data_IF_203344637158
#
_entry.id   IF_203344637158
#
_cell.length_a   1.000
_cell.length_b   1.000
_cell.length_c   1.000
_cell.angle_alpha   90.00
_cell.angle_beta   90.00
_cell.angle_gamma   90.00
#
_symmetry.space_group_name_H-M   'P 1'
#
loop_
_entity.id
_entity.type
_entity.pdbx_description
1 polymer ?
#
# COMPACT_ATOMS: atom_id res chain seq x y z
N UNK A 1 25.31 -1.69 -40.68
CA UNK A 1 26.54 -0.29 -40.90
C UNK A 1 26.68 0.10 -41.61
N UNK A 2 26.86 0.00 -42.60
CA UNK A 2 27.82 0.69 -44.19
C UNK A 2 26.46 1.54 -45.02
N UNK A 3 25.20 1.18 -45.13
CA UNK A 3 24.25 1.86 -45.74
C UNK A 3 23.81 3.30 -45.20
N UNK A 4 23.41 3.26 -43.98
CA UNK A 4 23.10 4.61 -42.91
C UNK A 4 24.18 6.28 -43.73
N UNK A 5 25.65 5.49 -43.71
CA UNK A 5 26.10 6.46 -44.21
C UNK A 5 26.34 6.75 -45.17
N UNK A 6 25.58 6.00 -46.63
CA UNK A 6 25.91 6.79 -47.60
C UNK A 6 24.38 7.32 -47.92
N UNK A 7 23.65 7.30 -46.99
CA UNK A 7 22.11 8.10 -47.42
C UNK A 7 22.94 9.39 -46.03
N UNK A 8 24.01 9.47 -45.10
CA UNK A 8 24.17 10.81 -44.87
C UNK A 8 24.89 11.96 -45.89
N UNK A 9 25.34 11.01 -46.46
CA UNK A 9 26.27 11.55 -47.76
C UNK A 9 25.69 12.58 -48.35
N UNK A 10 24.27 11.91 -48.87
CA UNK A 10 23.23 12.13 -49.75
C UNK A 10 22.76 13.29 -49.34
N UNK A 11 22.25 13.23 -47.70
CA UNK A 11 21.13 14.59 -47.10
C UNK A 11 22.58 15.91 -46.92
N UNK A 12 23.60 15.76 -46.59
CA UNK A 12 24.44 16.14 -46.55
C UNK A 12 24.84 17.41 -47.45
N UNK A 13 24.27 16.92 -48.67
CA UNK A 13 24.78 17.59 -50.20
C UNK A 13 23.45 18.25 -50.51
N UNK A 14 22.07 17.91 -49.85
CA UNK A 14 20.99 18.15 -50.32
C UNK A 14 20.76 19.76 -49.78
N UNK A 15 21.23 19.70 -48.32
CA UNK A 15 21.47 20.95 -47.58
C UNK A 15 22.42 22.05 -47.55
N UNK A 16 23.22 21.85 -48.18
CA UNK A 16 24.19 22.86 -49.07
C UNK A 16 23.49 23.02 -50.14
N UNK A 17 23.05 23.16 -50.93
CA UNK A 17 22.25 23.68 -52.06
C UNK A 17 21.14 24.24 -51.83
N UNK A 18 20.14 24.36 -50.66
CA UNK A 18 19.06 24.96 -49.92
C UNK A 18 19.52 26.18 -49.04
N UNK A 19 21.28 26.74 -48.80
CA UNK A 19 21.49 28.00 -48.30
C UNK A 19 20.85 28.03 -46.70
N UNK A 20 20.88 26.56 -46.23
CA UNK A 20 20.67 26.80 -44.72
C UNK A 20 22.48 27.03 -44.07
N UNK A 21 22.27 28.13 -42.92
CA UNK A 21 23.26 28.07 -42.65
C UNK A 21 24.26 27.45 -41.45
N UNK A 22 25.33 27.32 -42.38
CA UNK A 22 26.14 26.45 -41.47
C UNK A 22 26.09 26.22 -40.03
N UNK A 23 25.96 27.07 -38.99
CA UNK A 23 25.47 26.47 -37.44
C UNK A 23 24.09 26.17 -37.67
N UNK A 24 23.27 26.17 -38.23
CA UNK A 24 22.15 25.66 -37.71
C UNK A 24 22.30 24.22 -38.96
N UNK A 25 23.17 23.90 -39.56
CA UNK A 25 23.22 22.41 -40.06
C UNK A 25 23.84 21.76 -38.82
N UNK A 26 25.14 22.23 -38.39
CA UNK A 26 25.77 21.79 -37.45
C UNK A 26 24.68 21.56 -35.80
N UNK A 27 23.81 22.36 -36.02
CA UNK A 27 23.15 22.26 -34.49
C UNK A 27 22.00 20.98 -35.04
N UNK A 28 21.02 21.22 -35.96
CA UNK A 28 20.15 20.05 -36.39
C UNK A 28 21.17 18.80 -36.53
N UNK A 29 22.90 18.23 -36.95
CA UNK A 29 23.17 17.23 -37.33
C UNK A 29 23.17 16.77 -35.61
N UNK A 30 23.61 17.67 -34.27
CA UNK A 30 24.13 17.41 -33.05
C UNK A 30 22.94 17.12 -32.67
N UNK A 31 21.45 17.52 -32.79
CA UNK A 31 20.30 17.27 -32.39
C UNK A 31 19.75 15.51 -33.07
N UNK A 32 19.89 15.22 -33.86
CA UNK A 32 19.74 14.02 -34.51
C UNK A 32 20.54 13.04 -34.29
N UNK A 33 21.89 12.87 -33.67
CA UNK A 33 22.88 12.26 -33.26
C UNK A 33 22.15 12.09 -31.85
N UNK A 34 21.93 13.38 -30.72
CA UNK A 34 21.50 13.31 -29.85
C UNK A 34 20.42 12.38 -29.73
N UNK A 35 19.34 12.22 -30.46
CA UNK A 35 18.18 11.42 -30.44
C UNK A 35 18.56 10.01 -30.41
N UNK A 36 19.23 9.99 -31.53
CA UNK A 36 19.49 8.38 -32.30
C UNK A 36 20.02 7.71 -30.72
N UNK A 37 21.42 8.48 -29.99
CA UNK A 37 22.09 7.90 -29.16
C UNK A 37 21.13 7.86 -27.76
N UNK A 38 19.76 8.94 -27.60
CA UNK A 38 19.50 8.78 -26.79
C UNK A 38 18.13 7.41 -26.84
N UNK A 39 17.45 6.97 -28.03
CA UNK A 39 16.67 5.87 -28.89
C UNK A 39 17.38 4.48 -28.36
N UNK A 40 19.23 4.50 -28.38
CA UNK A 40 20.00 3.83 -28.35
C UNK A 40 19.90 3.36 -27.11
N UNK A 41 20.27 4.20 -26.43
CA UNK A 41 20.44 3.82 -24.92
C UNK A 41 19.10 3.54 -24.55
N UNK A 42 17.89 3.94 -24.47
CA UNK A 42 16.46 3.32 -24.20
C UNK A 42 16.69 2.15 -25.04
N UNK A 43 17.23 1.41 -26.23
CA UNK A 43 17.16 0.14 -26.32
C UNK A 43 17.93 -1.09 -25.84
N UNK A 44 19.14 -0.61 -25.50
CA UNK A 44 20.30 -1.07 -25.22
C UNK A 44 20.43 -1.17 -23.06
N UNK A 45 20.27 -0.19 -22.67
CA UNK A 45 19.91 -0.18 -21.42
C UNK A 45 18.26 0.36 -20.93
N UNK A 46 17.57 -0.86 -20.87
CA UNK A 46 16.07 -0.57 -19.90
C UNK A 46 16.33 0.67 -18.62
N UNK A 47 16.38 1.68 -18.55
CA UNK A 47 16.51 2.28 -17.68
C UNK A 47 16.33 1.41 -16.17
N UNK A 48 16.82 1.09 -15.05
CA UNK A 48 17.14 0.98 -14.07
C UNK A 48 15.09 1.44 -13.50
N UNK A 49 14.43 0.61 -13.15
CA UNK A 49 13.08 0.77 -13.32
C UNK A 49 13.20 1.98 -11.87
N UNK A 50 12.71 3.15 -11.82
CA UNK A 50 12.86 4.15 -11.08
C UNK A 50 12.52 3.88 -9.96
N UNK A 51 13.03 3.44 -8.54
CA UNK A 51 13.31 3.07 -7.33
C UNK A 51 11.26 3.44 -7.00
N UNK A 52 10.75 2.12 -6.94
CA UNK A 52 9.23 2.13 -7.15
C UNK A 52 9.06 2.83 -5.60
N UNK A 53 8.17 3.54 -5.64
CA UNK A 53 7.50 4.11 -4.88
C UNK A 53 6.92 3.01 -3.53
N UNK A 54 7.28 2.01 -4.02
CA UNK A 54 6.77 0.32 -2.56
C UNK A 54 7.83 0.85 -1.32
N UNK A 55 8.97 1.42 -1.56
CA UNK A 55 10.15 1.94 -0.55
C UNK A 55 9.34 3.03 0.40
N UNK A 56 8.81 3.78 -0.56
CA UNK A 56 7.97 5.06 0.44
C UNK A 56 7.18 4.54 1.86
N UNK A 57 6.69 3.32 1.88
CA UNK A 57 5.10 2.95 2.57
C UNK A 57 5.55 1.95 3.28
N UNK A 58 6.92 1.23 2.95
CA UNK A 58 7.60 1.06 3.74
C UNK A 58 8.29 0.53 5.09
N UNK A 59 9.44 1.97 4.51
CA UNK A 59 10.41 1.87 5.28
C UNK A 59 10.10 2.83 6.73
N UNK A 60 9.16 2.73 7.45
CA UNK A 60 8.93 3.21 8.58
C UNK A 60 7.90 2.27 9.62
N UNK A 61 8.86 1.27 9.96
CA UNK A 61 8.25 0.24 11.16
C UNK A 61 9.56 -0.50 11.16
N UNK A 62 10.03 -0.73 11.88
CA UNK A 62 11.23 -1.35 12.71
C UNK A 62 11.94 -0.76 13.95
N UNK A 63 11.12 -1.01 15.02
CA UNK A 63 11.56 -0.84 16.01
C UNK A 63 10.64 -1.71 17.04
N UNK A 64 10.40 -1.38 18.56
CA UNK A 64 9.60 -2.53 19.47
C UNK A 64 9.24 -3.63 19.66
N UNK A 65 9.79 -4.81 20.18
CA UNK A 65 9.38 -6.09 20.74
C UNK A 65 8.64 -6.12 22.07
N UNK A 66 7.89 -6.86 22.69
CA UNK A 66 7.52 -8.15 22.53
C UNK A 66 6.73 -8.85 24.25
N UNK A 67 5.91 -9.70 24.27
CA UNK A 67 5.90 -11.56 24.90
C UNK A 67 4.05 -10.38 25.66
N UNK A 68 3.56 -11.66 25.77
CA UNK A 68 3.09 -12.77 26.64
C UNK A 68 1.51 -11.67 27.54
N UNK A 69 0.56 -12.51 27.62
CA UNK A 69 0.64 -13.66 27.68
C UNK A 69 -1.05 -14.47 27.85
N UNK A 70 -1.64 -15.66 27.80
CA UNK A 70 -3.23 -16.18 27.95
C UNK A 70 -3.73 -16.14 29.39
N UNK A 71 -5.31 -15.36 29.38
CA UNK A 71 -5.85 -16.21 30.06
C UNK A 71 -7.59 -16.08 29.24
N UNK A 72 -8.22 -16.99 29.84
CA UNK A 72 -9.89 -17.18 29.70
C UNK A 72 -10.63 -16.78 31.04
N UNK A 73 -11.48 -16.29 31.13
CA UNK A 73 -13.20 -16.76 31.81
C UNK A 73 -14.62 -16.25 30.67
N UNK A 74 -14.83 -16.73 31.13
CA UNK A 74 -16.72 -16.89 30.65
C UNK A 74 -17.41 -16.74 31.84
N UNK A 75 -17.89 -15.50 32.04
CA UNK A 75 -19.39 -15.33 32.94
C UNK A 75 -19.96 -14.52 32.55
N UNK A 76 -21.32 -14.13 31.90
CA UNK A 76 -22.75 -14.43 32.52
C UNK A 76 -23.45 -12.77 31.50
N UNK A 77 -24.20 -12.66 30.78
CA UNK A 77 -25.05 -11.91 30.04
C UNK A 77 -25.81 -10.85 30.58
N UNK A 78 -26.21 -11.02 31.61
CA UNK A 78 -27.46 -10.71 32.64
C UNK A 78 -26.69 -9.37 33.69
N UNK A 79 -26.19 -8.02 33.63
CA UNK A 79 -26.38 -7.13 34.32
C UNK A 79 -25.62 -6.03 33.52
N UNK A 80 -26.39 -5.43 32.59
CA UNK A 80 -26.42 -4.06 31.45
C UNK A 80 -26.92 -2.88 31.83
N UNK A 81 -27.83 -2.69 32.87
CA UNK A 81 -28.53 -1.71 33.15
C UNK A 81 -28.35 -0.06 33.90
N UNK A 82 -27.03 -0.63 34.43
CA UNK A 82 -26.24 0.41 35.69
C UNK A 82 -24.89 0.64 35.42
N UNK A 83 -24.19 0.26 34.18
CA UNK A 83 -22.99 1.02 34.29
C UNK A 83 -22.66 2.47 33.25
N UNK A 84 -21.64 3.50 34.11
CA UNK A 84 -21.71 4.18 33.38
C UNK A 84 -21.49 3.95 31.76
N UNK A 85 -21.26 5.20 31.21
CA UNK A 85 -21.06 4.69 29.12
C UNK A 85 -19.95 4.44 29.11
N UNK A 86 -19.08 4.94 30.04
CA UNK A 86 -17.63 4.82 29.47
C UNK A 86 -16.84 3.29 29.78
N UNK A 87 -17.96 2.77 31.00
CA UNK A 87 -17.42 1.47 31.58
C UNK A 87 -18.33 0.44 30.57
N UNK A 88 -19.65 0.80 29.91
CA UNK A 88 -20.06 -0.05 28.77
C UNK A 88 -19.35 -0.18 27.77
N UNK A 89 -18.43 0.79 26.96
CA UNK A 89 -17.56 0.98 26.34
C UNK A 89 -16.16 -0.36 26.78
N UNK A 90 -15.68 0.29 27.68
CA UNK A 90 -14.67 -0.64 28.68
C UNK A 90 -14.88 -2.03 28.45
N UNK A 91 -15.98 -2.49 28.47
CA UNK A 91 -16.66 -3.80 28.49
C UNK A 91 -16.41 -4.29 26.66
N UNK A 92 -16.88 -3.68 25.99
CA UNK A 92 -16.21 -3.92 24.48
C UNK A 92 -15.12 -3.70 23.86
N UNK A 93 -14.02 -2.97 24.36
CA UNK A 93 -13.12 -2.46 23.93
C UNK A 93 -11.80 -2.85 24.35
N UNK A 94 -11.77 -3.40 25.62
CA UNK A 94 -10.67 -3.72 26.73
C UNK A 94 -9.53 -4.49 26.45
N UNK A 95 -9.73 -5.11 25.33
CA UNK A 95 -8.37 -5.56 24.73
C UNK A 95 -7.54 -5.54 23.68
N UNK A 96 -8.35 -3.75 23.25
CA UNK A 96 -6.88 -3.46 22.04
C UNK A 96 -6.79 -2.11 22.14
N UNK A 97 -6.28 -1.66 23.52
CA UNK A 97 -5.68 -0.31 24.11
C UNK A 97 -4.17 -0.40 22.87
N UNK A 98 -4.48 -0.04 21.75
CA UNK A 98 -3.24 0.53 21.11
C UNK A 98 -2.11 1.20 22.31
N UNK A 99 -1.39 1.48 21.58
CA UNK A 99 -0.42 2.31 22.28
C UNK A 99 -0.77 3.54 22.58
N UNK A 100 -0.44 3.93 21.56
CA UNK A 100 -1.44 5.43 21.12
C UNK A 100 -2.50 6.00 21.64
N UNK A 101 -3.39 5.21 22.09
CA UNK A 101 -4.67 5.49 23.52
C UNK A 101 -3.80 5.75 24.80
N UNK A 102 -3.12 6.41 24.90
CA UNK A 102 -3.19 6.79 26.52
C UNK A 102 -3.75 8.23 26.57
N UNK A 103 -4.84 7.70 27.21
CA UNK A 103 -6.17 9.00 27.60
C UNK A 103 -5.33 9.12 29.06
N UNK A 104 -5.43 10.72 29.36
CA UNK A 104 -5.17 11.09 30.65
C UNK A 104 -6.75 11.04 31.10
N UNK A 105 -7.53 10.43 32.16
CA UNK A 105 -8.85 10.58 32.68
C UNK A 105 -9.34 11.35 32.65
N UNK A 106 -10.33 12.47 32.27
CA UNK A 106 -11.13 13.42 32.66
C UNK A 106 -11.44 13.15 33.80
N UNK A 107 -11.11 14.45 34.64
CA UNK A 107 -11.36 14.63 35.96
C UNK A 107 -12.87 14.73 36.54
N UNK A 108 -13.44 13.98 36.35
CA UNK A 108 -14.89 13.60 36.55
C UNK A 108 -15.83 13.99 37.92
N UNK A 109 -14.49 14.87 39.39
CA UNK A 109 -14.57 15.46 40.07
C UNK A 109 -15.68 16.65 40.01
N UNK A 110 -17.15 16.73 40.85
CA UNK A 110 -18.11 17.45 40.59
C UNK A 110 -17.47 19.07 40.94
N UNK A 111 -16.33 19.42 41.22
CA UNK A 111 -15.93 20.92 41.18
C UNK A 111 -15.24 20.95 39.85
N UNK A 112 -15.57 22.13 39.09
CA UNK A 112 -15.38 22.86 38.11
C UNK A 112 -15.82 22.61 36.90
N UNK A 113 -17.14 21.90 36.52
CA UNK A 113 -17.74 21.45 35.58
C UNK A 113 -18.88 22.42 35.12
N UNK A 114 -19.53 22.96 34.17
CA UNK A 114 -20.64 23.22 33.91
C UNK A 114 -21.20 22.71 32.92
N UNK A 115 -22.54 22.29 33.23
CA UNK A 115 -23.58 21.28 32.44
C UNK A 115 -24.30 22.13 31.28
N UNK A 116 -24.77 22.26 30.42
CA UNK A 116 -25.70 22.68 29.28
C UNK A 116 -26.75 21.91 28.74
N UNK A 117 -27.74 21.67 28.88
CA UNK A 117 -28.86 20.75 28.19
C UNK A 117 -29.26 21.54 27.12
N UNK A 118 -29.43 21.05 26.02
CA UNK A 118 -29.74 22.20 24.93
C UNK A 118 -31.51 21.68 24.15
N UNK A 119 -32.35 22.68 23.62
CA UNK A 119 -34.00 22.24 23.56
C UNK A 119 -34.36 20.79 23.20
N UNK A 120 -33.15 20.40 21.86
CA UNK A 120 -33.40 19.58 21.08
C UNK A 120 -32.67 18.42 22.18
N UNK A 121 -32.70 17.88 23.14
CA UNK A 121 -32.21 16.90 24.20
C UNK A 121 -30.62 16.55 24.14
N UNK A 122 -29.85 17.29 23.22
CA UNK A 122 -28.20 17.06 23.65
C UNK A 122 -27.88 18.11 24.85
N UNK A 123 -26.31 17.14 25.50
CA UNK A 123 -25.80 18.00 26.20
C UNK A 123 -24.39 18.12 26.16
N UNK A 124 -24.18 19.26 26.68
CA UNK A 124 -22.72 19.77 26.54
C UNK A 124 -22.28 19.93 28.46
N UNK A 125 -21.27 19.41 28.00
CA UNK A 125 -20.12 19.41 29.71
C UNK A 125 -19.28 20.69 29.29
N UNK A 126 -18.42 21.50 29.72
CA UNK A 126 -17.50 21.86 29.65
C UNK A 126 -16.54 21.85 31.40
N UNK A 127 -15.39 21.45 30.93
CA UNK A 127 -14.31 21.32 32.04
C UNK A 127 -14.01 22.09 32.45
N UNK A 128 -13.28 22.67 33.77
CA UNK A 128 -12.36 23.54 33.67
C UNK A 128 -10.96 23.80 33.35
N UNK A 129 -10.11 22.56 32.89
CA UNK A 129 -9.71 22.13 32.28
C UNK A 129 -9.29 22.86 30.74
N UNK A 130 -10.62 22.87 30.32
CA UNK A 130 -10.99 23.60 28.54
C UNK A 130 -11.02 22.55 27.61
N UNK A 131 -11.56 21.18 28.57
CA UNK A 131 -12.11 19.96 27.85
C UNK A 131 -13.83 20.00 27.39
N UNK A 132 -14.53 19.54 26.10
CA UNK A 132 -15.20 19.48 26.06
C UNK A 132 -16.08 18.63 26.07
N UNK A 133 -17.55 17.93 26.67
CA UNK A 133 -17.87 16.59 26.15
C UNK A 133 -19.29 17.36 25.57
N UNK A 134 -19.57 16.70 24.70
CA UNK A 134 -21.17 16.98 24.28
C UNK A 134 -21.88 15.59 23.72
N UNK A 135 -22.83 15.20 23.90
CA UNK A 135 -23.83 13.97 23.64
C UNK A 135 -24.86 14.36 23.07
N UNK A 136 -24.78 13.37 22.34
CA UNK A 136 -26.02 13.45 21.44
C UNK A 136 -27.62 13.38 22.32
N UNK A 137 -28.41 13.85 21.84
CA UNK A 137 -30.44 13.55 22.56
C UNK A 137 -30.42 12.33 22.74
N UNK A 138 -30.37 11.66 21.96
CA UNK A 138 -30.00 9.66 21.60
C UNK A 138 -29.23 9.18 22.58
N UNK A 139 -28.25 9.92 22.80
CA UNK A 139 -26.81 9.16 23.89
C UNK A 139 -26.33 8.29 23.02
N UNK A 140 -26.25 8.22 21.67
CA UNK A 140 -25.66 7.01 20.85
C UNK A 140 -23.95 7.74 20.45
N UNK A 141 -24.31 8.90 20.55
CA UNK A 141 -22.88 9.90 20.13
C UNK A 141 -22.60 10.93 21.20
N UNK A 142 -21.40 10.67 21.46
CA UNK A 142 -20.07 11.18 22.59
C UNK A 142 -19.08 11.54 22.24
N UNK A 143 -19.02 12.94 21.89
CA UNK A 143 -17.88 13.37 21.57
C UNK A 143 -17.16 14.46 22.65
N UNK A 144 -15.81 14.02 22.85
CA UNK A 144 -14.81 14.57 23.96
C UNK A 144 -14.23 15.88 22.85
N UNK A 145 -14.07 16.92 22.87
CA UNK A 145 -12.72 17.75 22.68
C UNK A 145 -11.68 17.97 23.56
N UNK A 146 -10.48 17.76 23.54
CA UNK A 146 -9.56 17.72 24.97
C UNK A 146 -8.57 19.03 24.67
N UNK A 147 -8.05 19.46 25.65
CA UNK A 147 -7.66 20.95 25.25
C UNK A 147 -6.51 20.84 24.52
N UNK A 148 -5.92 19.87 24.13
CA UNK A 148 -4.51 19.88 23.35
C UNK A 148 -5.35 19.58 22.12
N UNK A 149 -6.14 19.77 21.48
CA UNK A 149 -6.64 19.54 20.20
C UNK A 149 -7.12 18.34 20.02
N UNK A 150 -7.08 16.99 20.90
CA UNK A 150 -7.25 15.89 20.30
C UNK A 150 -8.83 15.79 19.82
N UNK A 151 -9.61 14.96 19.14
CA UNK A 151 -10.76 14.37 19.54
C UNK A 151 -11.43 13.06 19.54
N UNK A 152 -12.15 12.71 20.73
CA UNK A 152 -12.72 11.07 20.81
C UNK A 152 -13.90 11.26 20.37
N UNK A 153 -14.51 10.72 19.52
CA UNK A 153 -15.57 10.28 19.21
C UNK A 153 -16.29 8.74 19.39
N UNK A 154 -17.22 8.47 20.02
CA UNK A 154 -17.49 7.27 20.75
C UNK A 154 -19.05 6.96 20.03
N UNK A 155 -19.23 6.38 19.40
CA UNK A 155 -20.68 5.67 18.48
C UNK A 155 -21.20 4.65 19.16
N UNK A 156 -22.13 4.73 19.44
CA UNK A 156 -22.77 3.59 19.86
C UNK A 156 -23.41 3.12 18.34
N UNK A 157 -24.36 3.61 18.22
CA UNK A 157 -25.29 2.97 16.96
C UNK A 157 -24.47 2.06 15.87
N UNK A 158 -23.22 2.53 15.85
CA UNK A 158 -22.13 1.87 14.47
C UNK A 158 -20.82 1.66 15.34
N UNK A 159 -21.18 1.12 16.89
CA UNK A 159 -19.89 0.43 17.45
C UNK A 159 -18.61 0.65 17.24
N UNK A 160 -18.39 2.33 16.85
CA UNK A 160 -16.85 2.67 16.66
C UNK A 160 -16.54 3.73 17.90
N UNK A 161 -15.51 3.56 17.79
CA UNK A 161 -14.70 4.48 18.68
C UNK A 161 -13.61 5.25 17.39
N UNK A 162 -13.89 6.96 17.45
CA UNK A 162 -12.97 7.17 16.73
C UNK A 162 -12.08 8.13 17.64
N UNK A 163 -10.89 8.59 17.53
CA UNK A 163 -9.87 9.20 17.77
C UNK A 163 -9.03 10.02 17.09
N UNK A 164 -8.94 11.97 16.95
CA UNK A 164 -8.21 12.13 16.60
C UNK A 164 -7.05 13.16 16.98
N UNK A 165 -5.79 12.28 16.99
CA UNK A 165 -4.77 12.96 17.31
C UNK A 165 -4.01 14.34 16.20
N UNK A 166 -4.43 15.41 17.13
CA UNK A 166 -4.40 16.50 16.51
C UNK A 166 -2.59 16.96 15.99
N UNK A 167 -1.96 16.43 17.02
CA UNK A 167 -0.11 16.35 16.79
C UNK A 167 -0.04 15.94 15.07
N UNK A 168 -0.29 14.95 15.25
CA UNK A 168 0.02 14.06 13.82
C UNK A 168 -0.73 14.61 12.80
N UNK A 169 -2.21 14.94 12.92
CA UNK A 169 -3.18 14.81 11.86
C UNK A 169 -3.75 13.52 11.26
N UNK A 170 -4.07 12.69 12.63
CA UNK A 170 -4.58 11.01 12.47
C UNK A 170 -5.84 10.61 12.90
N UNK A 171 -6.39 10.35 12.13
CA UNK A 171 -7.63 9.55 12.50
C UNK A 171 -7.49 8.11 12.99
N UNK A 172 -7.75 7.85 14.20
CA UNK A 172 -7.75 6.32 14.74
C UNK A 172 -9.32 5.52 14.85
N UNK A 173 -9.65 4.63 14.26
CA UNK A 173 -10.75 4.10 14.40
C UNK A 173 -11.07 2.88 14.82
N UNK A 174 -11.64 2.45 16.07
CA UNK A 174 -11.67 1.04 16.31
C UNK A 174 -12.87 0.66 16.33
N UNK A 175 -12.72 -0.65 15.63
CA UNK A 175 -14.26 -1.16 15.51
C UNK A 175 -14.36 -2.66 16.43
N UNK A 176 -15.55 -2.74 16.33
CA UNK A 176 -16.23 -3.87 17.76
C UNK A 176 -15.26 -4.74 17.24
N UNK A 177 -15.55 -5.56 15.45
CA UNK A 177 -14.72 -6.72 15.53
C UNK A 177 -13.38 -6.67 16.31
N UNK A 178 -12.85 -5.69 16.23
CA UNK A 178 -11.56 -5.53 16.97
C UNK A 178 -10.84 -5.09 15.87
N UNK A 179 -11.29 -5.08 14.41
CA UNK A 179 -10.30 -3.89 13.40
C UNK A 179 -10.27 -2.60 13.92
N UNK A 180 -8.95 -2.33 13.93
CA UNK A 180 -8.30 -0.78 13.50
C UNK A 180 -8.16 0.05 12.22
N UNK A 181 -8.63 0.76 11.71
CA UNK A 181 -8.22 1.97 10.96
C UNK A 181 -7.48 3.60 11.59
N UNK A 182 -6.60 3.64 10.73
CA UNK A 182 -5.43 4.69 10.63
C UNK A 182 -5.71 5.66 9.13
N UNK A 183 -6.44 6.87 9.81
CA UNK A 183 -5.84 7.37 8.29
C UNK A 183 -5.33 8.82 8.66
N UNK A 184 -4.20 8.94 7.47
CA UNK A 184 -3.27 9.95 7.67
C UNK A 184 -3.57 10.85 6.81
N UNK A 185 -3.05 11.94 6.96
CA UNK A 185 -3.46 13.39 6.35
C UNK A 185 -2.54 13.45 5.04
N UNK A 186 -1.42 12.71 4.53
CA UNK A 186 -1.16 12.52 3.38
C UNK A 186 -2.17 11.75 2.37
N UNK A 187 -3.43 11.42 2.55
CA UNK A 187 -4.28 10.19 1.72
C UNK A 187 -4.15 8.78 2.25
N UNK A 188 -2.89 8.43 3.06
CA UNK A 188 -2.79 6.89 3.04
C UNK A 188 -3.97 6.60 4.53
N UNK A 189 -4.24 5.39 4.31
CA UNK A 189 -5.22 4.59 4.79
C UNK A 189 -4.22 3.29 5.63
N UNK A 190 -4.45 3.10 6.68
CA UNK A 190 -3.85 1.51 7.36
C UNK A 190 -5.10 0.99 8.08
N UNK A 191 -5.36 -0.67 7.99
CA UNK A 191 -6.37 -1.05 8.01
C UNK A 191 -5.48 -2.41 8.71
N UNK A 192 -6.02 -2.37 10.11
CA UNK A 192 -5.43 -3.71 11.21
C UNK A 192 -6.59 -4.28 11.07
N UNK A 193 -6.40 -5.63 10.69
CA UNK A 193 -6.92 -7.03 11.10
C UNK A 193 -7.54 -7.57 12.71
N UNK A 194 -8.28 -8.67 13.10
CA UNK A 194 -7.73 -9.03 14.65
C UNK A 194 -6.74 -10.17 13.81
N UNK A 195 -7.08 -10.78 12.95
CA UNK A 195 -6.22 -11.97 12.57
C UNK A 195 -4.87 -11.57 12.16
N UNK A 196 -4.10 -10.27 12.69
CA UNK A 196 -2.44 -10.11 11.92
C UNK A 196 -2.59 -8.96 10.65
N UNK A 197 -3.55 -9.68 9.84
CA UNK A 197 -3.66 -9.04 8.50
C UNK A 197 -3.57 -7.57 8.88
N UNK A 198 -2.75 -6.73 7.75
CA UNK A 198 -2.26 -5.38 7.41
C UNK A 198 -2.68 -5.40 6.45
N UNK A 199 -3.90 -3.99 5.82
CA UNK A 199 -3.88 -3.46 4.24
C UNK A 199 -3.89 -2.19 4.62
N UNK A 200 -2.57 -1.52 3.57
CA UNK A 200 -2.32 -0.29 3.18
C UNK A 200 -2.49 0.04 2.32
N UNK A 201 -3.17 0.98 2.21
CA UNK A 201 -3.99 1.79 0.97
C UNK A 201 -3.10 3.11 1.36
N UNK A 202 -2.14 3.19 -0.42
CA UNK A 202 -1.48 4.40 -0.53
C UNK A 202 -2.56 5.50 -1.34
N UNK A 203 -2.08 6.81 -1.23
CA UNK A 203 -2.00 8.06 -1.84
C UNK A 203 -1.95 7.68 -3.42
N UNK A 204 -1.20 7.01 -4.14
CA UNK A 204 -1.12 6.37 -5.50
C UNK A 204 -2.10 5.40 -6.30
N UNK A 205 -2.75 4.66 -4.80
CA UNK A 205 -4.18 4.00 -5.71
C UNK A 205 -3.62 2.45 -5.19
N UNK A 206 -1.84 2.25 -4.82
CA UNK A 206 -1.50 0.93 -4.48
C UNK A 206 -2.52 0.63 -3.07
N UNK A 207 -2.33 -0.60 -3.46
CA UNK A 207 -2.69 -1.77 -1.96
C UNK A 207 -1.92 -2.50 -1.67
N UNK A 208 -1.47 -2.39 -0.55
CA UNK A 208 -0.02 -3.61 0.04
C UNK A 208 -0.77 -3.98 1.16
N UNK A 209 -1.07 -5.72 1.31
CA UNK A 209 -1.40 -6.39 2.06
C UNK A 209 -0.33 -7.07 2.62
N UNK A 210 -0.37 -6.78 4.17
CA UNK A 210 0.26 -7.89 4.90
C UNK A 210 0.14 -9.07 5.57
N UNK A 211 0.22 -10.54 5.14
CA UNK A 211 -0.26 -11.67 6.05
C UNK A 211 0.24 -11.51 7.21
N UNK A 212 -0.14 -12.25 8.03
CA UNK A 212 0.11 -13.07 9.39
C UNK A 212 1.52 -14.59 9.73
N UNK A 213 1.04 -14.75 7.92
CA UNK A 213 2.53 -15.67 7.63
C UNK A 213 3.84 -15.04 7.48
N UNK A 214 3.86 -13.52 7.11
CA UNK A 214 4.52 -13.42 6.42
C UNK A 214 4.71 -12.95 4.91
N UNK A 215 3.45 -13.64 3.85
CA UNK A 215 3.23 -13.21 2.88
C UNK A 215 2.86 -11.56 2.41
N UNK A 216 3.37 -10.79 1.60
CA UNK A 216 2.91 -9.69 1.31
C UNK A 216 2.43 -9.85 -0.04
N UNK A 217 1.34 -9.14 -0.32
CA UNK A 217 1.05 -8.59 -1.70
C UNK A 217 0.73 -7.21 -1.91
N UNK A 218 0.91 -6.74 -3.73
CA UNK A 218 0.98 -5.38 -3.54
C UNK A 218 -0.11 -5.74 -4.56
N UNK A 219 -1.48 -5.04 -4.61
CA UNK A 219 -2.38 -4.48 -5.88
C UNK A 219 -1.77 -3.36 -6.46
N UNK A 220 -2.04 -3.12 -7.69
CA UNK A 220 -1.96 -1.78 -8.47
C UNK A 220 -3.02 -1.47 -9.00
N UNK A 221 -3.51 0.03 -9.36
CA UNK A 221 -4.17 0.41 -9.41
C UNK A 221 -4.39 -0.16 -10.94
N UNK A 222 -3.23 -0.31 -11.89
CA UNK A 222 -3.91 -1.51 -13.44
C UNK A 222 -4.13 -2.74 -13.21
N UNK A 223 -4.46 -3.05 -12.05
CA UNK A 223 -4.63 -4.37 -11.60
C UNK A 223 -4.06 -5.95 -11.48
N UNK A 224 -2.93 -5.40 -11.67
CA UNK A 224 -1.46 -5.65 -11.73
C UNK A 224 -1.56 -6.26 -10.04
N UNK A 225 -1.08 -7.60 -9.91
CA UNK A 225 -0.87 -8.05 -8.69
C UNK A 225 0.53 -8.72 -8.34
N UNK A 226 1.27 -8.00 -7.40
CA UNK A 226 2.62 -9.03 -7.12
C UNK A 226 2.76 -9.20 -5.39
N UNK A 227 2.80 -10.97 -5.48
CA UNK A 227 2.96 -11.81 -4.39
C UNK A 227 3.84 -12.22 -3.95
N UNK A 228 4.54 -11.66 -3.00
CA UNK A 228 5.96 -12.15 -2.48
C UNK A 228 5.45 -13.30 -1.41
N UNK A 229 6.22 -14.24 -1.13
CA UNK A 229 6.20 -15.72 -0.47
C UNK A 229 7.30 -15.32 0.61
N UNK A 230 6.86 -15.68 2.09
CA UNK A 230 7.76 -16.26 2.94
C UNK A 230 9.28 -16.50 2.78
N UNK A 231 9.39 -17.72 1.64
CA UNK A 231 10.37 -18.04 1.08
C UNK A 231 11.10 -17.34 -0.32
N UNK A 232 10.91 -15.57 -0.38
CA UNK A 232 11.34 -15.19 -1.08
C UNK A 232 11.26 -15.12 -2.56
N UNK A 233 9.99 -15.63 -3.03
CA UNK A 233 9.68 -15.95 -4.30
C UNK A 233 8.63 -14.90 -4.66
N UNK A 234 8.87 -14.69 -6.03
CA UNK A 234 8.02 -13.55 -6.62
C UNK A 234 6.81 -13.99 -7.39
N UNK A 235 5.74 -13.53 -7.25
CA UNK A 235 4.50 -13.94 -8.29
C UNK A 235 3.86 -12.64 -8.69
N UNK A 236 4.48 -12.34 -10.13
CA UNK A 236 3.55 -10.95 -10.93
C UNK A 236 2.58 -11.82 -11.47
N UNK A 237 1.28 -11.05 -11.33
CA UNK A 237 -0.07 -11.72 -11.94
C UNK A 237 -0.18 -10.38 -12.63
N UNK A 238 -0.07 -10.70 -14.32
CA UNK A 238 -1.12 -9.38 -15.28
C UNK A 238 -1.91 -8.97 -15.40
N UNK A 239 -2.74 -7.99 -15.49
CA UNK A 239 -4.69 -7.81 -15.99
C UNK A 239 -4.80 -8.79 -17.07
N UNK A 240 -3.77 -9.16 -18.02
CA UNK A 240 -3.87 -9.60 -19.74
C UNK A 240 -4.01 -11.77 -18.90
N UNK A 241 -3.91 -12.13 -17.66
CA UNK A 241 -3.44 -13.59 -17.22
C UNK A 241 -2.47 -14.03 -17.24
N UNK A 242 -1.27 -13.68 -17.86
CA UNK A 242 0.04 -13.80 -17.95
C UNK A 242 0.40 -13.63 -16.31
N UNK A 243 1.04 -14.89 -16.04
CA UNK A 243 1.81 -14.83 -14.68
C UNK A 243 3.22 -14.95 -15.29
N UNK A 244 3.85 -14.68 -13.71
CA UNK A 244 5.43 -14.69 -13.97
C UNK A 244 5.66 -15.06 -12.75
N UNK A 245 6.39 -15.71 -12.02
CA UNK A 245 7.14 -16.30 -11.36
C UNK A 245 8.85 -16.65 -10.75
N UNK A 246 8.95 -15.40 -10.32
CA UNK A 246 10.65 -15.58 -9.29
C UNK A 246 10.84 -16.61 -8.67
N UNK A 247 11.85 -17.64 -8.97
CA UNK A 247 12.68 -18.58 -7.32
C UNK A 247 13.91 -18.31 -7.85
N UNK A 248 14.86 -18.22 -7.09
CA UNK A 248 15.98 -18.78 -6.58
C UNK A 248 16.90 -19.27 -8.06
N UNK A 249 15.87 -20.19 -8.74
CA UNK A 249 16.20 -21.50 -10.01
C UNK A 249 16.05 -20.95 -11.49
N UNK A 250 15.02 -20.52 -11.31
CA UNK A 250 14.90 -20.00 -12.58
C UNK A 250 13.49 -19.02 -12.55
N UNK A 251 13.23 -18.20 -13.53
CA UNK A 251 12.10 -17.32 -13.93
C UNK A 251 11.21 -17.97 -14.74
N UNK A 252 9.80 -18.00 -14.68
CA UNK A 252 8.91 -18.85 -15.54
C UNK A 252 7.97 -17.67 -15.76
N UNK A 253 7.24 -17.81 -17.16
CA UNK A 253 6.24 -16.96 -17.24
C UNK A 253 4.57 -17.81 -18.00
N UNK A 254 4.24 -17.96 -17.73
CA UNK A 254 2.54 -18.63 -18.03
C UNK A 254 1.81 -17.77 -18.81
N UNK A 255 1.65 -18.24 -19.88
CA UNK A 255 0.55 -17.59 -20.60
C UNK A 255 -0.65 -18.31 -20.82
N UNK A 256 -2.11 -17.13 -21.19
CA UNK A 256 -2.99 -17.46 -21.34
C UNK A 256 -3.71 -18.68 -21.90
N UNK A 257 -2.72 -19.17 -23.27
CA UNK A 257 -2.81 -20.17 -24.28
C UNK A 257 -2.28 -21.33 -23.65
N UNK A 258 -1.91 -21.60 -21.98
CA UNK A 258 -0.76 -22.76 -21.86
C UNK A 258 0.25 -22.86 -22.13
N UNK A 259 0.83 -21.94 -22.76
CA UNK A 259 2.30 -21.68 -23.37
C UNK A 259 3.12 -21.26 -22.22
N UNK A 260 4.35 -21.85 -21.34
CA UNK A 260 5.43 -21.86 -20.26
C UNK A 260 6.57 -21.50 -20.98
N UNK A 261 7.19 -20.34 -20.21
CA UNK A 261 8.41 -19.85 -21.15
C UNK A 261 9.33 -20.24 -19.58
N UNK A 262 10.44 -20.76 -19.41
CA UNK A 262 11.20 -20.82 -18.47
C UNK A 262 12.81 -20.58 -18.85
N UNK A 263 12.93 -19.50 -17.77
CA UNK A 263 14.81 -18.87 -18.32
C UNK A 263 15.17 -19.29 -17.03
N UNK A 264 16.70 -20.31 -17.41
CA UNK A 264 17.54 -20.61 -16.08
C UNK A 264 18.29 -19.89 -15.96
N UNK A 265 19.10 -19.63 -14.44
CA UNK A 265 20.42 -18.72 -14.30
C UNK A 265 21.47 -19.01 -15.37
N UNK A 266 21.82 -20.28 -15.51
CA UNK A 266 22.61 -20.52 -16.99
C UNK A 266 22.17 -20.02 -18.34
N UNK A 267 21.15 -19.07 -18.22
CA UNK A 267 20.81 -18.98 -19.82
C UNK A 267 19.93 -19.77 -20.52
N UNK A 268 19.86 -20.71 -19.97
CA UNK A 268 18.77 -21.85 -20.74
C UNK A 268 17.82 -21.42 -21.23
N UNK A 269 17.12 -21.92 -22.04
CA UNK A 269 15.69 -21.40 -21.92
C UNK A 269 14.99 -22.85 -22.63
N UNK A 270 13.70 -23.07 -21.79
CA UNK A 270 12.78 -24.07 -22.08
C UNK A 270 11.02 -23.37 -22.02
N UNK A 271 10.92 -23.41 -23.19
CA UNK A 271 9.46 -23.53 -23.62
C UNK A 271 8.65 -24.84 -23.75
N UNK A 272 7.70 -24.52 -23.10
CA UNK A 272 6.68 -25.64 -22.82
C UNK A 272 4.78 -25.02 -23.42
N UNK A 273 5.04 -25.63 -24.75
CA UNK A 273 3.68 -25.22 -25.55
C UNK A 273 2.27 -26.28 -24.63
N UNK A 274 1.06 -25.45 -24.72
CA UNK A 274 -0.02 -26.15 -24.54
C UNK A 274 -0.38 -27.35 -25.16
N UNK A 275 -0.07 -27.86 -26.40
CA UNK A 275 0.08 -29.07 -27.24
C UNK A 275 1.00 -30.28 -26.08
N UNK A 276 1.80 -29.67 -25.56
CA UNK A 276 2.61 -30.76 -25.16
C UNK A 276 4.33 -30.88 -25.34
N UNK A 277 4.34 -30.35 -26.72
CA UNK A 277 5.75 -29.96 -27.46
C UNK A 277 6.60 -29.31 -26.27
N UNK A 278 8.06 -29.55 -26.26
CA UNK A 278 8.87 -28.60 -25.45
C UNK A 278 10.21 -28.53 -26.57
N UNK A 279 10.60 -27.77 -26.52
CA UNK A 279 12.14 -26.90 -26.88
C UNK A 279 12.49 -26.40 -25.95
N UNK A 280 14.24 -27.07 -25.99
CA UNK A 280 15.22 -26.03 -25.25
C UNK A 280 15.95 -25.70 -25.81
N UNK A 281 16.12 -24.37 -25.57
CA UNK A 281 17.67 -23.21 -26.43
C UNK A 281 18.38 -23.20 -25.22
N UNK A 282 19.61 -23.29 -25.69
CA UNK A 282 21.06 -22.78 -24.75
C UNK A 282 21.37 -21.16 -24.56
N UNK A 283 22.15 -20.59 -23.69
CA UNK A 283 22.32 -19.14 -23.55
C UNK A 283 22.57 -18.73 -24.67
N UNK A 284 23.08 -19.21 -25.76
CA UNK A 284 23.62 -18.38 -26.96
C UNK A 284 21.93 -18.34 -27.62
N UNK A 285 20.70 -19.00 -27.31
CA UNK A 285 19.44 -19.27 -28.21
C UNK A 285 19.07 -20.30 -29.07
N UNK A 286 20.37 -20.54 -29.17
CA UNK A 286 20.53 -22.75 -30.29
C UNK A 286 19.99 -23.67 -30.11
N UNK A 287 18.71 -24.14 -30.57
CA UNK A 287 17.77 -25.15 -30.27
C UNK A 287 18.97 -26.43 -29.98
N UNK A 288 18.85 -26.89 -28.83
CA UNK A 288 19.43 -27.77 -28.45
C UNK A 288 18.75 -29.26 -28.12
N UNK A 289 17.12 -29.31 -27.82
CA UNK A 289 16.53 -29.98 -28.30
C UNK A 289 15.14 -29.46 -28.30
N UNK A 290 13.94 -30.48 -29.06
CA UNK A 290 12.91 -30.47 -29.65
C UNK A 290 12.33 -32.10 -28.99
N UNK A 291 11.03 -32.01 -28.57
CA UNK A 291 10.20 -33.20 -28.43
C UNK A 291 9.59 -33.57 -29.54
N UNK A 292 9.52 -33.14 -30.71
CA UNK A 292 9.11 -33.75 -31.81
C UNK A 292 9.91 -33.53 -32.81
N UNK A 293 10.67 -33.53 -32.69
CA UNK A 293 11.68 -33.85 -34.01
C UNK A 293 12.87 -35.27 -33.46
#
# INVERSE_FOLDING_TARGET
MPVLWRTFQILRAIFFTIGFDSLKVLYFETIVIIIVILAYINLCFPQPKRRSSTESCTRKQNDEESKQSKENNTSDITKFVDLSLEKQYEQVFKSSSSPLMQHTPLNDSKKGKTETLFPDGSKEIKYSNGNTKTISPDGNLVIVQYFNGDIKETNLANNTLKYYYSENCIWHTQFSDGTELLEYSNGQKEKKYKDGKIEIMCSDGNVVTKHPDGMEEVLYPDKSKIIKNVNGEKTLLLPNGQKEVHTKEHKRREYPDGTVKILYPDGTQETRYATGRIRIKDSNGVLIHDSHL
#
